data_IF_420397874529
#
_entry.id   IF_420397874529
#
_cell.length_a   1.000
_cell.length_b   1.000
_cell.length_c   1.000
_cell.angle_alpha   90.00
_cell.angle_beta   90.00
_cell.angle_gamma   90.00
#
_symmetry.space_group_name_H-M   'P 1'
#
loop_
_entity.id
_entity.type
_entity.pdbx_description
1 polymer ?
#
# COMPACT_ATOMS: atom_id res chain seq x y z
N UNK A 1 -37.50 -15.59 5.20
CA UNK A 1 -37.71 -14.60 5.63
C UNK A 1 -36.85 -13.59 5.72
N UNK A 2 -36.41 -12.45 5.15
CA UNK A 2 -35.12 -11.83 5.30
C UNK A 2 -35.15 -10.77 6.10
N UNK A 3 -34.74 -11.19 7.70
CA UNK A 3 -34.91 -10.75 8.88
C UNK A 3 -33.89 -9.45 9.54
N UNK A 4 -33.65 -8.92 8.75
CA UNK A 4 -32.55 -7.85 9.54
C UNK A 4 -32.42 -6.77 8.31
N UNK A 5 -33.30 -6.33 7.22
CA UNK A 5 -33.12 -5.20 6.80
C UNK A 5 -33.95 -3.98 7.91
N UNK A 6 -33.43 -2.50 7.66
CA UNK A 6 -33.78 -1.65 8.90
C UNK A 6 -35.21 -1.24 8.00
N UNK A 7 -35.95 -0.52 8.58
CA UNK A 7 -37.11 -0.46 8.06
C UNK A 7 -36.82 0.81 6.75
N UNK A 8 -35.85 1.85 7.05
CA UNK A 8 -34.99 2.51 5.67
C UNK A 8 -35.04 1.33 4.25
N UNK A 9 -34.48 0.26 4.68
CA UNK A 9 -33.80 -0.60 3.70
C UNK A 9 -34.85 -1.03 2.86
N UNK A 10 -35.89 -1.59 3.75
CA UNK A 10 -37.16 -2.12 3.35
C UNK A 10 -38.05 -0.90 2.35
N UNK A 11 -37.87 0.38 2.74
CA UNK A 11 -38.25 0.90 2.32
C UNK A 11 -38.09 1.36 0.77
N UNK A 12 -36.32 1.48 0.55
CA UNK A 12 -35.31 1.44 -0.36
C UNK A 12 -35.85 0.30 -1.35
N UNK A 13 -35.60 -0.74 -1.09
CA UNK A 13 -36.17 -2.27 -1.51
C UNK A 13 -37.80 -2.01 -2.86
N UNK A 14 -38.47 -1.94 -1.79
CA UNK A 14 -39.82 -1.98 -1.94
C UNK A 14 -39.77 -0.33 -3.23
N UNK A 15 -39.10 0.51 -3.09
CA UNK A 15 -39.38 1.32 -4.04
C UNK A 15 -38.31 0.90 -5.42
N UNK A 16 -37.08 0.19 -5.19
CA UNK A 16 -36.51 -0.63 -6.06
C UNK A 16 -36.87 -1.75 -6.77
N UNK A 17 -38.04 -2.40 -6.28
CA UNK A 17 -38.89 -3.60 -7.03
C UNK A 17 -40.00 -3.26 -7.32
N UNK A 18 -40.78 -2.44 -6.83
CA UNK A 18 -42.28 -1.74 -7.15
C UNK A 18 -42.03 -0.40 -8.35
N UNK A 19 -41.06 0.30 -8.44
CA UNK A 19 -40.90 1.18 -9.40
C UNK A 19 -41.49 2.64 -8.72
N UNK A 20 -42.09 2.01 -7.89
CA UNK A 20 -42.94 3.54 -7.74
C UNK A 20 -42.45 4.53 -6.89
N UNK A 21 -41.21 4.22 -6.15
CA UNK A 21 -40.53 5.09 -5.42
C UNK A 21 -39.44 6.26 -6.29
N UNK A 22 -40.04 7.77 -6.09
CA UNK A 22 -38.93 8.73 -6.71
C UNK A 22 -37.33 8.52 -5.85
N UNK A 23 -36.43 7.75 -6.80
CA UNK A 23 -35.08 7.56 -6.48
C UNK A 23 -34.73 9.04 -6.03
N UNK A 24 -34.36 9.54 -4.89
CA UNK A 24 -33.65 11.06 -5.04
C UNK A 24 -32.00 10.79 -4.83
N UNK A 25 -31.74 10.00 -3.98
CA UNK A 25 -30.25 8.85 -3.95
C UNK A 25 -29.99 7.93 -4.67
N UNK A 26 -28.87 7.85 -5.64
CA UNK A 26 -28.15 6.98 -6.26
C UNK A 26 -27.51 5.97 -5.23
N UNK A 27 -27.19 4.36 -5.08
CA UNK A 27 -26.76 3.85 -5.19
C UNK A 27 -25.53 4.23 -5.21
N UNK A 28 -23.53 4.20 -4.16
CA UNK A 28 -22.85 4.48 -4.55
C UNK A 28 -22.19 2.56 -4.59
N UNK A 29 -21.65 2.79 -6.34
CA UNK A 29 -20.71 1.94 -6.78
C UNK A 29 -19.46 1.55 -5.96
N UNK A 30 -18.76 0.38 -5.34
CA UNK A 30 -17.33 0.40 -4.92
C UNK A 30 -16.43 0.84 -6.27
N UNK A 31 -15.31 1.48 -6.09
CA UNK A 31 -14.25 1.91 -7.15
C UNK A 31 -13.03 1.23 -6.31
N UNK A 32 -12.21 -0.10 -6.70
CA UNK A 32 -11.24 -0.73 -6.25
C UNK A 32 -10.07 -0.64 -6.57
N UNK A 33 -8.89 -0.10 -5.53
CA UNK A 33 -7.67 0.55 -5.90
C UNK A 33 -7.28 -1.32 -6.23
N UNK A 34 -5.95 -1.18 -7.25
CA UNK A 34 -4.89 -2.40 -7.31
C UNK A 34 -4.21 -2.54 -6.41
N UNK A 35 -3.82 -1.49 -5.12
CA UNK A 35 -3.37 -2.17 -4.15
C UNK A 35 -4.04 -1.34 -2.74
N UNK A 36 -4.21 -2.11 -2.10
CA UNK A 36 -5.08 -2.01 -0.69
C UNK A 36 -4.76 -1.06 0.31
N UNK A 37 -2.93 -1.23 0.86
CA UNK A 37 -2.16 -1.05 1.58
C UNK A 37 -1.40 -0.60 1.40
N UNK A 38 -0.77 0.68 1.66
CA UNK A 38 0.75 1.24 1.79
C UNK A 38 1.74 0.30 2.07
N UNK A 39 2.88 -0.02 2.37
CA UNK A 39 3.66 -0.93 2.82
C UNK A 39 4.59 0.19 3.83
N UNK A 40 4.65 -0.11 5.10
CA UNK A 40 5.36 0.94 6.22
C UNK A 40 6.97 0.48 6.16
N UNK A 41 7.76 1.44 6.67
CA UNK A 41 8.81 1.42 6.29
C UNK A 41 9.50 -0.14 6.98
N UNK A 42 8.86 -1.27 8.03
CA UNK A 42 9.04 -2.54 8.15
C UNK A 42 8.50 -3.61 7.39
N UNK A 43 8.25 -3.09 6.48
CA UNK A 43 7.63 -3.96 4.95
C UNK A 43 6.17 -4.50 6.11
N UNK A 44 5.36 -3.99 7.29
CA UNK A 44 4.03 -4.15 7.50
C UNK A 44 3.24 -3.37 7.17
N UNK A 45 1.84 -3.23 7.56
CA UNK A 45 0.86 -1.85 7.18
C UNK A 45 1.77 -0.71 7.57
N UNK A 46 1.72 0.32 6.95
CA UNK A 46 2.11 1.67 7.62
C UNK A 46 0.97 2.30 8.47
N UNK A 47 1.43 2.05 9.52
CA UNK A 47 0.68 2.47 10.50
C UNK A 47 1.56 3.76 11.78
N UNK A 48 0.73 4.94 12.36
CA UNK A 48 1.31 5.82 13.12
C UNK A 48 1.76 4.89 14.63
N UNK A 49 0.66 4.05 14.88
CA UNK A 49 0.76 3.58 16.01
C UNK A 49 2.49 2.74 16.22
N UNK A 50 2.71 1.88 15.11
CA UNK A 50 3.36 1.00 14.96
C UNK A 50 5.25 1.88 14.69
N UNK A 51 5.12 3.50 14.66
CA UNK A 51 6.47 4.19 14.13
C UNK A 51 6.98 3.87 13.15
N UNK A 52 6.18 2.93 11.88
CA UNK A 52 6.89 2.97 10.65
C UNK A 52 6.45 3.82 9.62
N UNK A 53 6.12 5.20 9.89
CA UNK A 53 5.13 6.14 8.76
C UNK A 53 6.31 7.30 8.55
N UNK A 54 6.18 7.68 7.33
CA UNK A 54 6.44 8.78 7.07
C UNK A 54 5.27 9.76 6.71
N UNK A 55 5.72 10.85 7.56
CA UNK A 55 4.16 11.87 7.41
C UNK A 55 4.72 12.85 6.14
N UNK A 56 3.16 13.27 5.51
CA UNK A 56 3.14 14.13 4.12
C UNK A 56 4.36 15.63 4.54
N UNK A 57 4.00 15.84 6.04
CA UNK A 57 4.90 17.37 6.09
C UNK A 57 6.34 17.31 6.94
N UNK A 58 6.30 16.18 6.63
CA UNK A 58 7.86 15.65 7.58
C UNK A 58 8.82 16.04 6.51
N UNK A 59 10.14 16.74 7.67
CA UNK A 59 11.09 17.57 6.89
C UNK A 59 12.00 16.34 5.84
N UNK A 60 12.61 16.73 5.08
CA UNK A 60 13.41 15.60 3.68
C UNK A 60 14.59 14.86 4.57
N UNK A 61 15.40 15.89 5.85
CA UNK A 61 16.31 15.17 6.68
C UNK A 61 15.84 13.85 7.39
N UNK A 62 15.04 14.22 8.33
CA UNK A 62 14.62 13.22 8.71
C UNK A 62 13.40 11.94 8.03
N UNK A 63 13.10 12.07 6.61
CA UNK A 63 12.52 11.26 5.60
C UNK A 63 14.35 10.72 5.27
N UNK A 64 14.90 10.68 4.94
CA UNK A 64 16.10 10.37 4.95
C UNK A 64 17.02 9.62 6.09
N UNK A 65 17.08 9.92 7.24
CA UNK A 65 17.10 9.42 8.66
C UNK A 65 16.57 7.80 8.69
N UNK A 66 14.65 8.21 8.56
CA UNK A 66 14.52 7.14 8.70
C UNK A 66 14.30 6.03 7.52
N UNK A 67 14.64 6.47 5.96
CA UNK A 67 15.04 5.22 4.93
C UNK A 67 16.19 4.77 5.03
N UNK A 68 17.16 5.18 5.52
CA UNK A 68 18.48 4.76 5.88
C UNK A 68 18.21 3.44 7.19
N UNK A 69 17.71 3.43 7.62
CA UNK A 69 17.20 2.76 9.02
C UNK A 69 16.45 1.88 8.89
N UNK A 70 15.61 1.63 7.10
CA UNK A 70 15.12 0.68 7.31
C UNK A 70 15.42 -1.17 7.01
N UNK A 71 14.66 -1.35 7.62
CA UNK A 71 15.27 -3.18 6.87
C UNK A 71 15.26 -3.50 5.78
N UNK A 72 16.36 -4.08 5.19
CA UNK A 72 16.54 -4.66 3.86
C UNK A 72 16.40 -6.64 3.81
N UNK A 73 17.23 -6.76 3.02
CA UNK A 73 17.19 -8.26 2.86
C UNK A 73 17.80 -8.76 3.95
N UNK A 74 17.23 -9.74 4.73
CA UNK A 74 17.95 -10.55 5.33
C UNK A 74 18.87 -11.51 5.03
N UNK A 75 18.92 -11.93 3.68
CA UNK A 75 19.82 -12.70 3.25
C UNK A 75 21.31 -11.42 2.95
N UNK A 76 21.01 -10.51 3.02
CA UNK A 76 22.03 -9.49 2.60
C UNK A 76 22.55 -8.63 3.63
N UNK A 77 23.45 -10.35 4.47
CA UNK A 77 24.28 -9.38 5.09
C UNK A 77 25.37 -8.58 5.31
N UNK A 78 26.32 -8.54 4.00
CA UNK A 78 27.16 -8.34 3.66
C UNK A 78 26.76 -7.35 1.93
N UNK A 79 27.88 -6.23 1.98
CA UNK A 79 27.90 -5.82 0.87
C UNK A 79 28.11 -6.71 -0.29
N UNK A 80 29.04 -7.02 -0.38
CA UNK A 80 29.07 -8.39 -1.38
C UNK A 80 28.13 -9.20 -1.66
N UNK A 81 27.26 -9.66 -0.56
CA UNK A 81 26.47 -10.38 -0.94
C UNK A 81 25.11 -9.97 -1.36
N UNK A 82 24.80 -10.85 -2.87
CA UNK A 82 23.48 -10.57 -3.39
C UNK A 82 22.21 -10.45 -2.84
N UNK A 83 21.19 -9.90 -2.81
CA UNK A 83 20.15 -9.63 -2.29
C UNK A 83 19.07 -9.99 -3.35
N UNK A 84 17.73 -10.31 -2.62
CA UNK A 84 16.54 -10.72 -3.17
C UNK A 84 15.57 -9.23 -2.77
N UNK A 85 14.97 -8.77 -4.00
CA UNK A 85 13.94 -7.29 -4.01
C UNK A 85 12.80 -7.36 -3.63
N UNK A 86 12.33 -9.21 -3.60
CA UNK A 86 11.05 -9.63 -3.53
C UNK A 86 11.21 -8.92 -1.91
N UNK A 87 11.96 -9.76 -1.11
CA UNK A 87 12.32 -9.85 -0.02
C UNK A 87 12.59 -8.50 1.09
N UNK A 88 12.47 -7.50 0.20
CA UNK A 88 13.06 -6.05 0.99
C UNK A 88 11.68 -5.35 1.01
N UNK A 89 11.59 -4.40 2.12
CA UNK A 89 11.04 -3.49 2.36
C UNK A 89 10.56 -2.40 1.69
N UNK A 90 12.01 -2.08 1.21
CA UNK A 90 12.76 -0.83 0.20
C UNK A 90 12.51 -1.01 -1.13
N UNK A 91 12.21 -2.27 -1.86
CA UNK A 91 11.55 -2.85 -2.50
C UNK A 91 10.48 -2.48 -2.94
N UNK A 92 9.25 -2.72 -2.16
CA UNK A 92 7.87 -2.11 -2.40
C UNK A 92 7.68 -0.73 -1.97
N UNK A 93 8.72 0.00 -1.51
CA UNK A 93 8.78 1.54 -1.75
C UNK A 93 9.08 2.15 -3.67
N UNK A 94 9.87 1.20 -4.25
CA UNK A 94 10.29 1.36 -5.50
C UNK A 94 9.38 0.83 -6.41
N UNK A 95 8.37 -0.06 -6.37
CA UNK A 95 7.25 -0.59 -6.29
C UNK A 95 6.20 0.61 -6.85
N UNK A 96 6.02 1.73 -6.08
CA UNK A 96 5.15 2.48 -5.99
C UNK A 96 5.40 3.93 -6.59
N UNK A 97 6.93 4.34 -6.35
CA UNK A 97 7.30 5.69 -6.39
C UNK A 97 8.50 5.64 -7.70
N UNK A 98 8.82 4.66 -7.96
CA UNK A 98 9.88 4.66 -9.27
C UNK A 98 9.51 4.41 -10.42
N UNK A 99 10.28 4.36 -11.75
CA UNK A 99 10.01 4.74 -12.95
C UNK A 99 10.88 3.38 -13.04
N UNK A 100 10.27 3.13 -14.51
CA UNK A 100 10.73 0.87 -14.81
C UNK A 100 12.31 1.43 -14.90
N UNK A 101 12.84 2.46 -15.67
CA UNK A 101 14.41 2.59 -15.21
C UNK A 101 15.07 2.23 -13.81
N UNK A 102 14.90 2.90 -13.56
CA UNK A 102 14.96 3.09 -11.63
C UNK A 102 15.00 1.27 -11.42
N UNK A 103 13.55 1.14 -11.65
CA UNK A 103 13.15 -0.54 -10.81
C UNK A 103 14.06 -1.27 -11.63
N UNK A 104 14.10 -1.23 -12.80
CA UNK A 104 15.28 -2.49 -13.53
C UNK A 104 17.11 -2.18 -13.40
N UNK A 105 17.25 -1.07 -12.81
CA UNK A 105 18.63 -0.89 -11.94
C UNK A 105 18.77 -1.46 -10.60
N UNK A 106 17.67 -0.81 -10.14
CA UNK A 106 17.74 -1.60 -8.50
C UNK A 106 17.81 -3.51 -8.37
N UNK A 107 16.63 -3.77 -9.30
CA UNK A 107 16.86 -4.85 -9.73
C UNK A 107 17.68 -5.65 -10.04
N UNK A 108 18.53 -5.59 -10.91
CA UNK A 108 20.21 -5.95 -11.26
C UNK A 108 20.90 -5.53 -10.19
N UNK A 109 21.23 -4.71 -9.73
CA UNK A 109 22.18 -3.64 -8.67
C UNK A 109 21.94 -5.20 -7.61
N UNK A 110 20.92 -5.18 -7.20
CA UNK A 110 20.43 -5.64 -5.45
C UNK A 110 21.21 -7.31 -5.77
N UNK A 111 20.48 -7.86 -7.35
CA UNK A 111 21.13 -9.78 -7.30
C UNK A 111 22.51 -9.86 -7.14
N UNK A 112 22.95 -8.74 -8.20
CA UNK A 112 24.52 -8.76 -8.65
C UNK A 112 24.94 -8.40 -7.52
N UNK A 113 24.77 -7.70 -6.27
CA UNK A 113 25.40 -7.08 -5.58
C UNK A 113 26.24 -5.85 -5.51
N UNK A 114 26.13 -5.53 -6.85
CA UNK A 114 26.77 -4.13 -7.65
C UNK A 114 26.86 -2.64 -6.93
N UNK A 115 25.37 -2.58 -6.29
CA UNK A 115 24.85 -1.29 -5.29
C UNK A 115 24.90 -1.62 -4.17
N UNK A 116 25.26 -0.82 -3.10
CA UNK A 116 25.03 -0.69 -1.86
C UNK A 116 22.96 -0.73 -1.43
N UNK A 117 22.84 -1.37 -0.22
CA UNK A 117 21.45 -1.38 0.28
C UNK A 117 21.65 0.45 0.82
#
# INVERSE_FOLDING_TARGET
EVHDLSHADRERLCGYLEGTGKMILVEPGALLTAAARMPGLDGQKMSKSYGNTITLREDAASVTHKLRRMPTDPARVRRSDPGEPGNCPVWQLHQVYSDEDCRAWVQQGCRSAGIGC
#
